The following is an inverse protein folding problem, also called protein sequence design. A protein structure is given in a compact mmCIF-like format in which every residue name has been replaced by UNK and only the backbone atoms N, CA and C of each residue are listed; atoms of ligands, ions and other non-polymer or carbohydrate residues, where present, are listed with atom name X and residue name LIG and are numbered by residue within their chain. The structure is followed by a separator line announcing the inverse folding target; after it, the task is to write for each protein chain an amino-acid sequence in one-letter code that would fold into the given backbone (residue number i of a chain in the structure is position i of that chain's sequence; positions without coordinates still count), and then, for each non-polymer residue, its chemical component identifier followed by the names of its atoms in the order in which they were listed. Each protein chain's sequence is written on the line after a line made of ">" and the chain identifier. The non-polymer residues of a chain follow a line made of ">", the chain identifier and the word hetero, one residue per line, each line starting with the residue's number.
data_IF_829493297699
#
_entry.id   IF_829493297699
#
_cell.length_a   1.000
_cell.length_b   1.000
_cell.length_c   1.000
_cell.angle_alpha   90.00
_cell.angle_beta   90.00
_cell.angle_gamma   90.00
#
_symmetry.space_group_name_H-M   'P 1'
#
loop_
_entity.id
_entity.type
_entity.pdbx_description
1 polymer ?
#
# COMPACT_ATOMS: atom_id res chain seq x y z
N UNK A 1 -7.71 22.38 -19.30
CA UNK A 1 -6.88 22.47 -18.48
C UNK A 1 -5.96 21.13 -18.24
N UNK A 2 -4.93 20.92 -18.46
CA UNK A 2 -4.41 19.37 -17.84
C UNK A 2 -3.28 20.28 -17.37
N UNK A 3 -2.97 19.28 -16.24
CA UNK A 3 -1.31 19.11 -15.41
C UNK A 3 -0.58 17.76 -14.90
N UNK A 4 0.28 17.70 -14.54
CA UNK A 4 1.25 16.24 -14.70
C UNK A 4 1.22 16.84 -13.44
N UNK A 5 1.52 15.62 -12.47
CA UNK A 5 1.76 15.20 -11.22
C UNK A 5 2.65 13.90 -10.71
N UNK A 6 4.05 14.02 -10.19
CA UNK A 6 4.43 12.77 -9.13
C UNK A 6 3.94 13.05 -8.07
N UNK A 7 3.61 11.88 -7.62
CA UNK A 7 3.19 11.40 -5.88
C UNK A 7 3.46 10.28 -4.98
N UNK A 8 3.54 10.54 -3.87
CA UNK A 8 3.74 8.82 -2.98
C UNK A 8 2.58 8.96 -2.80
N UNK A 9 1.51 8.03 -2.80
CA UNK A 9 0.22 7.73 -1.93
C UNK A 9 0.51 7.27 -0.78
N UNK A 10 0.34 7.64 0.73
CA UNK A 10 -0.01 6.85 1.73
C UNK A 10 -1.39 6.35 2.00
N UNK A 11 -1.81 5.44 2.38
CA UNK A 11 -3.07 4.58 3.15
C UNK A 11 -2.65 3.76 4.10
N UNK A 12 -3.81 4.64 5.02
CA UNK A 12 -3.56 3.86 5.98
C UNK A 12 -4.80 3.10 6.72
N UNK A 13 -5.59 2.10 6.62
CA UNK A 13 -6.71 0.94 7.18
C UNK A 13 -6.30 0.30 8.57
N UNK A 14 -7.24 -0.39 9.30
CA UNK A 14 -7.10 -1.36 9.65
C UNK A 14 -7.36 -2.40 9.86
N UNK A 15 -7.26 -3.39 10.24
CA UNK A 15 -7.80 -4.85 9.97
C UNK A 15 -7.06 -5.83 10.67
N UNK A 16 -8.29 -6.02 11.60
CA UNK A 16 -8.30 -6.84 13.07
C UNK A 16 -8.00 -8.34 12.33
N UNK A 17 -8.17 -8.95 11.06
CA UNK A 17 -7.28 -10.00 10.73
C UNK A 17 -5.79 -10.13 11.65
N UNK A 18 -4.76 -8.91 10.91
CA UNK A 18 -3.80 -8.95 11.68
C UNK A 18 -3.47 -9.05 12.98
N UNK A 19 -4.50 -8.71 14.17
CA UNK A 19 -4.32 -8.86 15.47
C UNK A 19 -3.83 -9.65 15.78
N UNK A 20 -4.76 -10.86 15.53
CA UNK A 20 -4.58 -12.33 16.10
C UNK A 20 -3.61 -13.20 15.21
N UNK A 21 -2.73 -12.30 14.32
CA UNK A 21 -1.50 -13.45 13.92
C UNK A 21 -0.38 -13.17 14.97
N UNK A 22 -0.32 -13.30 15.74
CA UNK A 22 1.50 -13.26 16.59
C UNK A 22 2.13 -12.65 16.19
N UNK A 23 2.01 -11.63 15.53
CA UNK A 23 3.07 -10.47 15.27
C UNK A 23 3.08 -9.57 16.46
N UNK A 24 4.84 -9.54 17.25
CA UNK A 24 5.27 -9.22 18.28
C UNK A 24 5.39 -7.69 18.16
N UNK A 25 5.85 -7.70 16.88
CA UNK A 25 6.17 -6.26 15.95
C UNK A 25 6.12 -5.93 14.95
N UNK A 26 6.42 -4.33 14.66
CA UNK A 26 5.98 -3.92 12.84
C UNK A 26 7.25 -5.10 12.36
N UNK A 27 6.09 -5.26 10.98
CA UNK A 27 6.60 -6.32 9.72
C UNK A 27 6.30 -4.98 8.52
N UNK A 28 7.84 -5.20 7.97
CA UNK A 28 7.98 -4.56 6.81
C UNK A 28 7.76 -5.16 5.37
N UNK A 29 7.02 -5.47 4.84
CA UNK A 29 6.61 -6.07 3.42
C UNK A 29 7.06 -5.64 2.42
N UNK A 30 8.21 -5.94 1.43
CA UNK A 30 8.51 -5.77 0.00
C UNK A 30 8.18 -6.62 -0.99
N UNK A 31 7.91 -7.52 -0.37
CA UNK A 31 7.88 -8.75 -1.50
C UNK A 31 6.58 -8.64 -2.54
N UNK A 32 6.35 -8.32 -3.68
CA UNK A 32 5.39 -8.50 -4.71
C UNK A 32 4.32 -9.08 -4.40
N UNK A 33 4.70 -10.40 -4.16
CA UNK A 33 3.67 -11.65 -4.37
C UNK A 33 3.07 -11.29 -2.69
N UNK A 34 3.78 -10.97 -1.76
CA UNK A 34 2.89 -10.94 -0.45
C UNK A 34 1.98 -10.03 0.04
N UNK A 35 2.61 -8.75 -1.15
CA UNK A 35 1.97 -7.70 -1.18
C UNK A 35 0.34 -7.67 -1.78
N UNK A 36 0.69 -8.83 -2.95
CA UNK A 36 -1.18 -8.96 -3.49
C UNK A 36 -1.99 -9.68 -2.80
N UNK A 37 -1.10 -10.41 -1.90
CA UNK A 37 -2.50 -11.31 -0.94
C UNK A 37 -3.17 -10.16 0.36
N UNK A 38 -2.60 -9.27 0.13
CA UNK A 38 -3.44 -8.22 1.50
C UNK A 38 -4.59 -7.38 1.08
N UNK A 39 -5.09 -7.59 1.16
CA UNK A 39 -6.42 -7.15 1.40
C UNK A 39 -6.13 -5.81 1.32
N UNK A 40 -6.51 -4.80 0.41
CA UNK A 40 -6.42 -2.87 0.34
C UNK A 40 -7.83 -2.54 0.36
N UNK A 41 -7.97 -1.32 0.51
CA UNK A 41 -9.39 -0.12 -0.35
C UNK A 41 -8.32 -0.47 -1.72
N UNK A 42 -9.98 0.30 -2.69
CA UNK A 42 -9.40 0.60 -3.86
C UNK A 42 -9.70 1.88 -4.21
N UNK A 43 -8.55 2.68 -4.39
CA UNK A 43 -8.61 3.76 -4.63
C UNK A 43 -8.56 4.43 -5.76
N UNK A 44 -8.90 5.18 -6.55
CA UNK A 44 -8.90 5.63 -8.18
C UNK A 44 -8.93 7.06 -8.21
N UNK A 45 -8.62 7.91 -9.26
CA UNK A 45 -8.19 8.87 -9.33
C UNK A 45 -9.26 9.27 -10.39
N UNK A 46 -10.71 10.00 -9.88
CA UNK A 46 -11.72 10.27 -10.96
C UNK A 46 -11.90 10.81 -12.08
N UNK A 47 -10.36 12.27 -12.19
CA UNK A 47 -10.41 13.07 -13.00
C UNK A 47 -9.12 12.89 -14.02
N UNK A 48 -8.63 11.71 -13.65
CA UNK A 48 -7.18 11.28 -13.90
C UNK A 48 -7.64 11.32 -15.45
N UNK A 49 -6.64 11.91 -16.11
CA UNK A 49 -6.57 11.15 -18.01
C UNK A 49 -6.10 9.73 -18.29
N UNK A 50 -4.42 9.67 -17.24
CA UNK A 50 -3.63 9.14 -17.26
C UNK A 50 -3.46 9.04 -16.27
N UNK A 51 -2.59 7.68 -15.86
CA UNK A 51 -1.62 7.37 -14.94
C UNK A 51 -1.04 6.22 -14.12
N UNK A 52 0.28 5.77 -14.40
CA UNK A 52 0.78 5.27 -14.13
C UNK A 52 1.67 4.39 -12.77
N UNK A 53 1.77 3.26 -12.71
CA UNK A 53 2.77 3.27 -11.13
C UNK A 53 4.24 3.18 -11.76
N UNK A 54 5.10 3.94 -10.90
CA UNK A 54 6.48 3.94 -11.11
C UNK A 54 7.18 2.29 -10.86
N UNK A 55 7.75 1.59 -12.05
CA UNK A 55 8.76 0.46 -12.28
C UNK A 55 9.75 0.73 -12.54
N UNK A 56 10.78 0.31 -11.39
CA UNK A 56 11.95 0.67 -11.25
C UNK A 56 12.53 -0.77 -10.62
N UNK A 57 13.42 -1.51 -11.74
CA UNK A 57 12.97 -3.08 -11.06
C UNK A 57 13.01 -3.81 -10.94
N UNK A 58 11.83 -3.25 -9.30
CA UNK A 58 10.42 -3.93 -8.61
C UNK A 58 9.37 -2.83 -8.57
N UNK A 59 8.79 -2.86 -8.66
CA UNK A 59 7.24 -2.28 -8.02
C UNK A 59 7.65 -1.90 -6.41
N UNK A 60 7.45 0.09 -6.22
CA UNK A 60 8.04 0.96 -5.45
C UNK A 60 6.61 0.72 -4.57
N UNK A 61 6.73 -0.50 -3.94
CA UNK A 61 5.27 -0.75 -2.92
C UNK A 61 5.65 -0.81 -1.57
N UNK A 62 5.27 -0.22 -0.21
CA UNK A 62 6.04 -0.64 0.92
C UNK A 62 4.85 -0.97 1.81
N UNK A 63 4.83 -2.10 2.07
CA UNK A 63 3.71 -2.32 2.84
C UNK A 63 4.45 -2.72 4.53
N UNK A 64 3.82 -1.84 5.71
CA UNK A 64 3.77 -2.17 6.78
C UNK A 64 2.50 -2.31 8.02
N UNK A 65 2.75 -3.83 8.22
CA UNK A 65 1.65 -4.10 9.61
C UNK A 65 2.18 -3.92 10.64
N UNK A 66 1.67 -3.53 11.35
CA UNK A 66 1.77 -3.01 13.28
C UNK A 66 1.34 -4.46 13.77
N UNK A 67 1.90 -4.82 15.13
CA UNK A 67 0.82 -5.46 15.56
C UNK A 67 -0.85 -5.26 16.66
N UNK A 68 -1.00 -4.01 15.97
CA UNK A 68 -2.45 -3.17 16.28
C UNK A 68 -3.30 -3.55 15.43
N UNK A 69 -2.91 -4.36 13.73
CA UNK A 69 -3.99 -4.29 12.55
C UNK A 69 -3.83 -3.23 11.58
N UNK A 70 -3.15 -1.85 12.18
CA UNK A 70 -2.98 -1.04 11.36
C UNK A 70 -1.86 -1.13 10.50
N UNK A 71 -2.56 -1.09 8.99
CA UNK A 71 -1.66 -1.41 7.66
C UNK A 71 -1.95 -0.31 7.01
N UNK A 72 0.10 0.21 6.92
CA UNK A 72 0.25 1.63 6.29
C UNK A 72 0.86 0.91 5.07
N UNK A 73 0.56 1.36 3.74
CA UNK A 73 0.70 1.13 2.52
C UNK A 73 0.77 2.83 1.64
N UNK A 74 2.38 2.00 1.01
CA UNK A 74 2.72 3.19 0.39
C UNK A 74 2.71 2.89 -0.93
N UNK A 75 2.71 3.75 -2.16
CA UNK A 75 3.16 3.61 -3.42
C UNK A 75 3.89 5.06 -3.74
#
# INVERSE_FOLDING_TARGET
>A
MDYEVDLYLRQRWHDDRFEQSGITGPLDLNDPKLVQRIWKPEVFFANAKHAEFQYVTVPNVLVRISPSGDILYML
#
